data_IF_015414447912
#
_entry.id   IF_015414447912
#
_cell.length_a   1.000
_cell.length_b   1.000
_cell.length_c   1.000
_cell.angle_alpha   90.00
_cell.angle_beta   90.00
_cell.angle_gamma   90.00
#
_symmetry.space_group_name_H-M   'P 1'
#
loop_
_entity.id
_entity.type
_entity.pdbx_description
1 polymer ?
#
# COMPACT_ATOMS: atom_id res chain seq x y z
N UNK A 1 4.87 23.75 -5.22
CA UNK A 1 3.32 23.20 -4.96
C UNK A 1 2.51 22.31 -5.69
N UNK A 2 3.62 20.91 -5.34
CA UNK A 2 2.99 19.17 -5.48
C UNK A 2 2.23 18.94 -4.85
N UNK A 3 2.18 18.78 -3.59
CA UNK A 3 1.06 18.27 -2.65
C UNK A 3 0.25 18.48 -2.84
N UNK A 4 -0.51 19.17 -3.59
CA UNK A 4 -2.14 19.41 -3.54
C UNK A 4 -2.66 18.34 -4.96
N UNK A 5 -1.95 18.29 -6.03
CA UNK A 5 -2.02 17.40 -7.33
C UNK A 5 -2.25 15.89 -6.56
N UNK A 6 -0.84 15.39 -6.49
CA UNK A 6 -0.89 13.66 -5.37
C UNK A 6 -2.10 13.37 -4.69
N UNK A 7 -2.92 14.72 -3.69
CA UNK A 7 -3.67 14.39 -2.75
C UNK A 7 -5.17 14.19 -3.76
N UNK A 8 -5.39 14.81 -4.77
CA UNK A 8 -6.67 14.76 -5.44
C UNK A 8 -6.32 12.85 -6.10
N UNK A 9 -5.40 12.36 -5.66
CA UNK A 9 -5.34 10.64 -5.98
C UNK A 9 -6.56 10.45 -5.47
N UNK A 10 -7.24 8.97 -5.63
CA UNK A 10 -8.18 8.48 -4.09
C UNK A 10 -7.24 7.44 -3.29
N UNK A 11 -7.93 8.18 -2.06
CA UNK A 11 -6.88 7.58 -0.83
C UNK A 11 -5.29 7.74 -0.98
N UNK A 12 -5.22 8.57 -1.52
CA UNK A 12 -3.42 9.10 -1.33
C UNK A 12 -3.29 9.12 -0.06
N UNK A 13 -2.12 8.88 0.72
CA UNK A 13 -1.75 9.03 1.76
C UNK A 13 -0.11 8.57 2.18
N UNK A 14 0.25 9.63 2.50
CA UNK A 14 1.84 9.55 2.22
C UNK A 14 2.14 9.46 3.79
N UNK A 15 3.17 8.01 3.64
CA UNK A 15 4.13 8.13 4.87
C UNK A 15 5.57 8.67 5.18
N UNK A 16 6.31 8.88 4.47
CA UNK A 16 7.87 9.09 4.33
C UNK A 16 7.75 9.75 2.95
N UNK A 17 9.30 11.18 3.02
CA UNK A 17 9.76 10.52 1.66
C UNK A 17 9.80 10.01 0.67
N UNK A 18 9.95 8.67 0.84
CA UNK A 18 10.38 8.34 -0.15
C UNK A 18 8.90 7.30 -0.03
N UNK A 19 7.73 6.99 0.33
CA UNK A 19 6.52 5.72 0.32
C UNK A 19 5.44 6.84 0.42
N UNK A 20 4.39 6.55 -0.28
CA UNK A 20 3.41 6.37 -0.16
C UNK A 20 2.06 4.93 -0.83
N UNK A 21 0.90 5.41 -0.23
CA UNK A 21 0.04 4.78 -1.07
C UNK A 21 -1.61 5.38 -1.53
N UNK A 22 -1.92 4.55 -2.51
CA UNK A 22 -3.13 5.10 -3.19
C UNK A 22 -4.59 4.24 -3.64
N UNK A 23 -5.75 4.38 -3.86
CA UNK A 23 -6.18 4.16 -4.78
C UNK A 23 -5.45 4.07 -6.34
N UNK A 24 -6.77 3.99 -7.44
CA UNK A 24 -6.32 3.79 -8.41
C UNK A 24 -6.13 5.12 -9.20
N UNK A 25 -5.03 5.75 -9.53
CA UNK A 25 -4.77 6.98 -10.45
C UNK A 25 -4.91 6.58 -11.57
N UNK A 26 -5.06 7.86 -12.31
CA UNK A 26 -5.55 8.11 -13.65
C UNK A 26 -4.19 8.11 -14.32
N UNK A 27 -4.07 8.35 -15.54
CA UNK A 27 -3.15 8.36 -16.46
C UNK A 27 -2.36 9.71 -16.36
N UNK A 28 -3.25 10.36 -16.33
CA UNK A 28 -2.71 11.90 -15.90
C UNK A 28 -1.90 12.16 -14.60
N UNK A 29 -2.70 11.95 -13.66
CA UNK A 29 -2.45 11.57 -12.01
C UNK A 29 -0.69 10.54 -11.83
N UNK A 30 -0.72 10.13 -12.83
CA UNK A 30 0.56 8.55 -12.86
C UNK A 30 1.68 10.02 -13.82
N UNK A 31 1.12 10.88 -13.89
CA UNK A 31 2.08 11.95 -14.66
C UNK A 31 3.03 13.25 -13.40
N UNK A 32 1.66 13.28 -12.65
CA UNK A 32 2.06 14.11 -11.67
C UNK A 32 2.73 13.44 -10.50
N UNK A 33 2.22 11.64 -10.77
CA UNK A 33 3.30 11.06 -9.70
C UNK A 33 4.85 10.80 -9.84
N UNK A 34 4.77 10.78 -11.37
CA UNK A 34 6.39 11.13 -11.60
C UNK A 34 7.09 12.46 -11.97
N UNK A 35 6.60 13.27 -11.70
CA UNK A 35 6.38 14.89 -11.64
C UNK A 35 6.79 14.99 -10.52
N UNK A 36 6.76 14.57 -9.45
CA UNK A 36 7.07 14.44 -7.92
C UNK A 36 7.62 13.55 -7.23
N UNK A 37 8.84 12.98 -8.37
CA UNK A 37 9.87 12.40 -8.43
C UNK A 37 9.70 11.08 -7.93
N UNK A 38 8.72 10.55 -7.85
CA UNK A 38 8.17 9.12 -7.85
C UNK A 38 9.52 7.88 -8.88
N UNK A 39 10.14 7.23 -8.27
CA UNK A 39 10.55 6.40 -9.17
C UNK A 39 10.12 4.81 -9.70
N UNK A 40 9.09 4.41 -8.71
CA UNK A 40 8.62 2.76 -8.69
C UNK A 40 7.20 2.85 -8.44
N UNK A 41 5.69 2.83 -8.95
CA UNK A 41 4.77 1.74 -8.86
C UNK A 41 4.69 0.51 -9.08
N UNK A 42 3.98 0.34 -7.54
CA UNK A 42 3.71 -1.08 -7.44
C UNK A 42 1.94 -1.17 -7.67
N UNK A 43 1.58 -2.08 -7.99
CA UNK A 43 -0.20 -2.05 -8.53
C UNK A 43 -0.37 -3.91 -8.01
N UNK A 44 -1.44 -3.86 -6.42
CA UNK A 44 -1.69 -4.96 -6.09
C UNK A 44 -3.12 -5.50 -6.61
N UNK A 45 -3.38 -5.25 -7.37
CA UNK A 45 -4.77 -5.71 -7.91
C UNK A 45 -4.98 -5.86 -9.25
N UNK A 46 -5.77 -6.84 -9.42
CA UNK A 46 -5.99 -7.54 -10.66
C UNK A 46 -6.56 -6.01 -11.91
N UNK A 47 -5.71 -6.57 -13.46
CA UNK A 47 -5.90 -5.42 -14.24
C UNK A 47 -6.98 -5.36 -14.69
N UNK A 48 -7.95 -6.50 -14.46
CA UNK A 48 -9.33 -6.43 -15.30
C UNK A 48 -10.56 -5.40 -14.32
N UNK A 49 -10.04 -5.04 -13.19
CA UNK A 49 -10.67 -4.09 -12.31
C UNK A 49 -11.49 -3.02 -13.14
N UNK A 50 -12.86 -2.11 -12.97
CA UNK A 50 -13.46 -1.87 -13.13
C UNK A 50 -12.96 -0.28 -13.37
N UNK A 51 -11.49 0.15 -12.72
CA UNK A 51 -10.39 1.28 -13.02
C UNK A 51 -9.65 1.26 -13.33
N UNK A 52 -9.29 -0.26 -13.69
CA UNK A 52 -7.67 -0.42 -13.76
C UNK A 52 -7.61 0.34 -15.06
N UNK A 53 -5.81 0.46 -15.13
CA UNK A 53 -5.80 1.48 -16.57
C UNK A 53 -5.43 -0.15 -17.62
N UNK A 54 -5.63 -0.23 -18.86
CA UNK A 54 -5.59 -1.71 -19.99
C UNK A 54 -3.98 -1.72 -19.68
N UNK A 55 -3.38 -0.70 -20.50
CA UNK A 55 -2.28 -0.85 -20.31
C UNK A 55 -0.87 0.28 -19.39
N UNK A 56 -1.57 -0.31 -18.00
CA UNK A 56 -0.67 0.50 -16.99
C UNK A 56 0.82 0.44 -16.85
N UNK A 57 1.68 -0.50 -17.21
CA UNK A 57 2.36 -1.02 -17.26
C UNK A 57 3.59 0.05 -18.53
N UNK A 58 2.62 0.12 -20.07
CA UNK A 58 3.50 0.90 -20.58
C UNK A 58 3.48 2.47 -20.15
N UNK A 59 2.60 2.94 -19.29
CA UNK A 59 2.00 4.20 -19.28
C UNK A 59 3.15 4.48 -18.20
N UNK A 60 3.22 3.74 -17.17
CA UNK A 60 4.59 3.39 -15.93
C UNK A 60 6.10 4.18 -16.55
N UNK A 61 5.91 2.90 -17.33
CA UNK A 61 7.56 2.93 -18.08
C UNK A 61 7.45 4.24 -19.07
N UNK A 62 6.59 4.73 -19.77
CA UNK A 62 6.62 6.07 -20.31
C UNK A 62 6.84 6.88 -19.89
N UNK A 63 6.80 7.03 -18.53
CA UNK A 63 7.31 8.30 -17.56
C UNK A 63 8.29 7.96 -16.76
N UNK A 64 9.12 7.23 -17.63
CA UNK A 64 10.73 6.72 -16.59
C UNK A 64 10.71 6.09 -15.42
N UNK A 65 8.99 5.92 -14.96
CA UNK A 65 9.10 4.93 -13.69
C UNK A 65 9.63 3.14 -13.79
N UNK A 66 10.07 2.87 -12.90
CA UNK A 66 9.89 1.14 -12.60
C UNK A 66 8.23 0.76 -12.83
N UNK A 67 7.96 0.03 -12.91
CA UNK A 67 6.53 -0.88 -13.09
C UNK A 67 6.60 -1.70 -12.68
N UNK A 68 5.86 -2.54 -10.99
CA UNK A 68 5.77 -3.74 -10.90
C UNK A 68 4.10 -4.23 -10.64
N UNK A 69 3.48 -5.16 -11.15
CA UNK A 69 2.46 -5.89 -10.74
C UNK A 69 2.15 -7.14 -10.04
N UNK A 70 1.69 -7.11 -8.81
CA UNK A 70 1.64 -8.36 -7.49
C UNK A 70 0.34 -8.41 -7.33
N UNK A 71 -0.34 -9.00 -8.46
CA UNK A 71 -1.81 -9.24 -8.14
C UNK A 71 -2.25 -10.12 -6.21
N UNK A 72 -2.99 -9.03 -5.94
CA UNK A 72 -3.76 -9.67 -4.87
C UNK A 72 -5.10 -9.79 -5.00
N UNK A 73 -5.87 -10.94 -4.27
CA UNK A 73 -6.86 -10.80 -3.86
C UNK A 73 -7.17 -10.39 -2.63
N UNK A 74 -8.62 -9.76 -2.83
CA UNK A 74 -8.93 -8.57 -1.68
C UNK A 74 -9.91 -9.91 -0.61
N UNK A 75 -10.53 -10.67 -1.59
CA UNK A 75 -10.94 -11.43 -0.56
C UNK A 75 -9.93 -13.14 0.06
N UNK A 76 -8.90 -13.01 -0.28
CA UNK A 76 -8.04 -14.25 -0.19
C UNK A 76 -6.39 -13.51 -0.02
N UNK A 77 -6.33 -12.95 0.89
CA UNK A 77 -4.75 -11.88 0.74
C UNK A 77 -3.70 -13.25 1.40
N UNK A 78 -2.07 -13.11 0.76
CA UNK A 78 -1.74 -13.85 1.08
C UNK A 78 -0.95 -13.90 2.16
N UNK A 79 0.19 -14.59 2.54
CA UNK A 79 1.79 -14.29 3.22
C UNK A 79 2.74 -14.27 1.59
N UNK A 80 2.27 -15.05 1.00
CA UNK A 80 3.53 -14.99 -0.10
C UNK A 80 3.35 -13.54 -1.01
N UNK A 81 2.14 -13.14 -1.28
CA UNK A 81 2.08 -11.97 -1.87
C UNK A 81 2.52 -10.63 -1.68
N UNK A 82 2.32 -10.78 0.40
CA UNK A 82 3.29 -10.22 1.06
C UNK A 82 4.82 -10.14 1.37
N UNK A 83 5.26 -11.46 1.33
CA UNK A 83 6.64 -11.80 1.17
C UNK A 83 7.23 -11.21 -0.03
N UNK A 84 6.46 -11.20 -1.51
CA UNK A 84 6.84 -10.68 -2.60
C UNK A 84 7.15 -9.12 -2.65
N UNK A 85 6.18 -8.59 -2.04
CA UNK A 85 6.00 -7.03 -2.01
C UNK A 85 6.75 -6.19 -1.36
N UNK A 86 7.24 -7.00 0.18
CA UNK A 86 8.19 -6.56 1.00
C UNK A 86 9.73 -6.70 0.71
N UNK A 87 10.10 -7.74 -0.52
CA UNK A 87 11.31 -8.06 -1.30
C UNK A 87 11.53 -7.01 -2.24
N UNK A 88 10.41 -6.63 -2.94
CA UNK A 88 10.63 -5.09 -3.93
C UNK A 88 10.87 -4.25 -3.22
N UNK A 89 10.46 -3.65 -1.94
CA UNK A 89 10.37 -2.76 -1.36
C UNK A 89 12.00 -2.75 -0.37
N UNK A 90 12.30 -3.49 0.02
CA UNK A 90 13.89 -3.78 0.72
C UNK A 90 14.58 -4.05 -0.56
N UNK A 91 14.50 -4.27 -1.77
CA UNK A 91 15.49 -3.62 -2.41
C UNK A 91 15.45 -2.46 -2.79
N UNK A 92 16.23 -1.72 -2.24
CA UNK A 92 16.53 -0.05 -2.72
C UNK A 92 15.00 0.66 -1.57
N UNK A 93 15.58 0.76 -0.44
CA UNK A 93 14.74 0.86 0.57
C UNK A 93 14.48 3.13 0.47
N UNK A 94 15.16 3.03 -0.71
CA UNK A 94 14.88 4.76 -0.71
C UNK A 94 15.07 5.26 -2.28
N UNK A 95 14.27 4.33 -2.83
CA UNK A 95 13.63 4.66 -4.16
C UNK A 95 11.94 4.79 -4.00
N UNK A 96 11.58 6.29 -4.36
CA UNK A 96 10.59 6.59 -4.05
C UNK A 96 9.59 5.61 -4.76
N UNK A 97 8.33 5.50 -4.08
CA UNK A 97 7.34 4.15 -4.40
C UNK A 97 6.06 5.01 -3.91
N UNK A 98 5.50 4.39 -5.09
CA UNK A 98 3.93 4.60 -4.57
C UNK A 98 2.88 3.11 -4.91
N UNK A 99 2.55 2.55 -3.93
CA UNK A 99 1.57 1.31 -3.67
C UNK A 99 0.45 1.58 -3.66
N UNK A 100 0.01 1.30 -4.94
CA UNK A 100 -1.18 1.18 -5.37
C UNK A 100 -2.60 -0.05 -5.67
N UNK A 101 -3.70 0.27 -5.11
CA UNK A 101 -4.54 -0.76 -5.60
C UNK A 101 -6.02 0.23 -6.29
N UNK A 102 -7.08 -0.02 -6.68
CA UNK A 102 -8.44 0.45 -6.68
C UNK A 102 -8.91 1.36 -5.66
N UNK A 103 -8.71 1.39 -4.45
CA UNK A 103 -9.43 1.99 -3.48
C UNK A 103 -8.24 2.26 -1.81
N UNK A 104 -7.20 2.02 -1.94
CA UNK A 104 -6.23 1.62 -0.95
C UNK A 104 -6.00 0.79 -0.19
N UNK A 105 -7.22 -0.29 -0.23
CA UNK A 105 -7.59 -1.28 1.26
C UNK A 105 -6.50 -2.19 1.41
N UNK A 106 -6.05 -2.95 0.12
CA UNK A 106 -4.43 -3.53 0.48
C UNK A 106 -3.69 -3.05 0.24
N UNK A 107 -3.05 -1.64 -0.59
CA UNK A 107 -2.52 -1.18 -0.11
C UNK A 107 -1.74 -0.27 1.25
N UNK A 108 -2.86 0.21 1.60
CA UNK A 108 -2.50 0.58 2.98
C UNK A 108 -2.59 -0.40 3.87
N UNK A 109 -2.84 -1.60 3.84
CA UNK A 109 -2.78 -2.75 5.06
C UNK A 109 -1.32 -3.54 4.28
N UNK A 110 -0.88 -3.47 3.36
CA UNK A 110 0.82 -3.57 3.05
C UNK A 110 1.75 -2.94 3.70
N UNK A 111 1.04 -1.82 3.21
CA UNK A 111 1.94 -0.39 3.89
C UNK A 111 2.38 -0.26 5.48
N UNK A 112 0.93 -0.58 5.73
CA UNK A 112 1.09 -1.16 7.67
C UNK A 112 2.01 -1.75 7.57
N UNK A 113 1.74 -3.21 7.28
CA UNK A 113 2.97 -4.62 7.91
C UNK A 113 4.23 -4.32 7.25
N UNK A 114 4.02 -3.44 6.25
CA UNK A 114 5.65 -3.17 5.89
C UNK A 114 6.40 -1.84 6.60
N UNK A 115 5.81 -0.85 7.07
CA UNK A 115 6.25 0.05 7.78
C UNK A 115 6.46 -0.78 9.60
N UNK A 116 5.88 -1.46 9.87
CA UNK A 116 5.78 -1.86 11.12
C UNK A 116 7.20 -2.59 11.10
N UNK A 117 6.98 -4.02 10.33
CA UNK A 117 7.70 -4.76 9.95
C UNK A 117 9.59 -4.71 10.23
N UNK A 118 9.62 -3.64 8.71
CA UNK A 118 10.63 -3.44 8.55
C UNK A 118 11.21 -1.83 8.16
N UNK A 119 10.65 -0.69 8.81
CA UNK A 119 10.71 0.41 9.07
C UNK A 119 10.72 1.30 10.59
N UNK A 120 10.61 0.14 11.44
CA UNK A 120 10.43 0.19 12.72
C UNK A 120 8.94 1.45 13.30
N UNK A 121 7.97 1.76 12.37
CA UNK A 121 7.31 2.51 12.81
C UNK A 121 6.41 1.85 13.70
N UNK A 122 6.25 2.76 14.73
CA UNK A 122 5.09 2.61 16.30
C UNK A 122 3.81 2.02 15.74
N UNK A 123 3.64 1.03 16.11
CA UNK A 123 2.13 0.59 15.60
C UNK A 123 1.09 1.02 15.64
N UNK A 124 0.88 1.95 16.80
CA UNK A 124 0.00 2.93 16.91
C UNK A 124 -0.01 3.98 15.68
N UNK A 125 0.66 4.23 15.49
CA UNK A 125 1.00 5.28 14.52
C UNK A 125 0.27 4.75 12.92
N UNK A 126 1.39 3.78 12.14
CA UNK A 126 0.95 2.89 11.40
C UNK A 126 -0.87 2.29 11.23
N UNK A 127 -0.86 1.50 12.22
CA UNK A 127 -2.61 1.95 12.51
C UNK A 127 -3.52 3.08 12.55
N UNK A 128 -3.35 3.72 12.88
CA UNK A 128 -3.99 5.18 12.77
C UNK A 128 -3.56 5.81 11.51
N UNK A 129 -3.04 5.69 10.49
CA UNK A 129 -2.70 5.83 9.05
C UNK A 129 -3.81 5.16 8.21
N UNK A 130 -3.73 3.39 8.63
CA UNK A 130 -4.78 2.61 7.86
C UNK A 130 -5.94 3.18 8.19
N UNK A 131 -6.82 3.26 9.32
CA UNK A 131 -8.17 3.54 9.81
C UNK A 131 -8.15 5.12 9.21
N UNK A 132 -7.43 6.03 8.82
CA UNK A 132 -7.83 7.23 7.71
C UNK A 132 -8.24 6.92 6.45
N UNK A 133 -7.93 5.51 5.98
CA UNK A 133 -8.23 4.97 4.69
C UNK A 133 -9.27 4.08 4.59
N UNK A 134 -9.09 3.09 5.45
CA UNK A 134 -10.12 1.96 6.12
C UNK A 134 -10.02 1.45 7.17
N UNK A 135 -11.30 0.71 7.98
CA UNK A 135 -11.02 -0.79 8.99
C UNK A 135 -11.03 -1.36 8.06
N UNK A 136 -9.92 -2.63 8.29
CA UNK A 136 -9.72 -3.85 8.00
C UNK A 136 -10.72 -4.64 8.43
N UNK A 137 -11.40 -5.85 7.60
CA UNK A 137 -12.50 -6.32 7.66
C UNK A 137 -11.99 -8.08 8.50
N UNK A 138 -12.73 -8.74 8.85
CA UNK A 138 -12.17 -9.98 9.33
C UNK A 138 -11.44 -10.96 8.37
N UNK A 139 -11.38 -10.64 7.23
CA UNK A 139 -10.22 -11.82 5.91
C UNK A 139 -8.78 -10.98 6.64
N UNK A 140 -8.75 -9.53 6.33
CA UNK A 140 -7.74 -8.13 6.62
C UNK A 140 -7.10 -8.17 7.89
N UNK A 141 -8.16 -8.28 8.75
CA UNK A 141 -7.67 -8.28 10.31
C UNK A 141 -6.66 -9.77 10.33
N UNK A 142 -7.48 -10.85 10.00
CA UNK A 142 -6.52 -11.72 10.50
C UNK A 142 -5.61 -12.42 9.90
N UNK A 143 -5.44 -12.07 8.62
CA UNK A 143 -4.21 -12.17 7.72
C UNK A 143 -3.27 -11.86 8.32
N UNK A 144 -3.04 -9.74 9.02
CA UNK A 144 -2.35 -9.10 9.56
C UNK A 144 -1.85 -9.29 10.52
N UNK A 145 -2.80 -9.57 11.58
CA UNK A 145 -1.90 -10.50 12.68
C UNK A 145 -1.29 -11.77 12.58
N UNK A 146 -1.70 -12.93 11.44
CA UNK A 146 -0.53 -13.32 11.04
C UNK A 146 0.52 -13.02 10.74
N UNK A 147 0.61 -12.39 9.72
CA UNK A 147 2.02 -11.24 9.01
C UNK A 147 3.04 -11.16 10.45
N UNK A 148 2.29 -10.42 11.17
CA UNK A 148 2.35 -9.69 12.07
C UNK A 148 3.47 -10.65 13.32
N UNK A 149 2.48 -11.55 13.67
CA UNK A 149 3.03 -13.14 14.88
C UNK A 149 4.62 -13.50 14.10
N UNK A 150 4.24 -13.86 12.89
CA UNK A 150 5.21 -14.30 11.87
C UNK A 150 6.64 -13.60 11.95
N UNK A 151 6.56 -12.54 11.89
CA UNK A 151 7.56 -11.02 12.04
C UNK A 151 8.43 -11.19 13.86
N UNK A 152 7.47 -11.40 14.67
CA UNK A 152 8.02 -11.27 15.85
C UNK A 152 7.22 -10.37 16.74
N UNK A 153 5.90 -9.79 16.02
CA UNK A 153 5.37 -8.59 16.32
C UNK A 153 4.16 -8.76 17.06
N UNK A 154 3.68 -8.33 17.84
CA UNK A 154 2.09 -8.00 18.44
C UNK A 154 1.13 -7.63 17.55
N UNK A 155 -0.20 -8.11 17.56
CA UNK A 155 -0.97 -6.78 17.02
C UNK A 155 -1.29 -6.21 17.76
N UNK A 156 -0.97 -6.18 19.12
CA UNK A 156 -1.73 -5.47 20.13
C UNK A 156 -0.88 -4.25 20.48
N UNK A 157 -1.37 -3.06 20.73
CA UNK A 157 -0.87 -2.13 20.55
C UNK A 157 -1.56 -0.79 21.32
N UNK A 158 -0.76 0.17 22.67
CA UNK A 158 -1.97 1.04 22.90
C UNK A 158 -2.37 1.87 21.88
N UNK A 159 -3.72 1.91 22.20
CA UNK A 159 -4.33 2.94 21.40
C UNK A 159 -5.00 2.26 19.71
N UNK A 160 -4.53 0.97 19.37
CA UNK A 160 -4.98 -0.02 18.50
C UNK A 160 -6.20 -0.78 18.60
N UNK A 161 -7.54 -0.12 17.91
CA UNK A 161 -8.88 -0.73 17.83
C UNK A 161 -9.12 -1.33 17.11
N UNK A 162 -8.92 -2.57 16.64
CA UNK A 162 -9.34 -3.37 15.60
C UNK A 162 -10.26 -3.03 15.62
N UNK A 163 -11.59 -3.00 16.72
CA UNK A 163 -13.01 -3.13 16.25
C UNK A 163 -13.29 -4.66 16.75
N UNK A 164 -14.66 -5.22 15.78
CA UNK A 164 -15.17 -6.35 16.31
C UNK A 164 -14.33 -7.55 15.61
N UNK A 165 -13.30 -7.27 15.09
CA UNK A 165 -12.67 -8.39 14.39
C UNK A 165 -11.82 -8.69 15.23
N UNK A 166 -11.42 -8.60 16.52
CA UNK A 166 -10.45 -8.43 17.42
C UNK A 166 -11.15 -9.75 18.39
N UNK A 167 -12.70 -9.94 18.40
CA UNK A 167 -13.49 -10.78 19.21
C UNK A 167 -14.12 -11.86 18.83
N UNK A 168 -13.44 -12.81 17.43
CA UNK A 168 -14.09 -14.03 17.11
C UNK A 168 -13.14 -14.44 15.94
#
# INVERSE_FOLDING_TARGET
MQAGELSAINNYLQYSSYFASSGQPSAEQLEDVANAGFKRVIYLAFSNSKTAIEIEDHVVKSLGMDYLHIPVDLERPTRRDFDNFSAVMKNNKKQKTLLHCQINKRASSFSFLYRVIYAGVPMGEAKRDLDSIWQPNKIWYQFMVEVLKQHGHSHLCDGCDWGANELN
#
